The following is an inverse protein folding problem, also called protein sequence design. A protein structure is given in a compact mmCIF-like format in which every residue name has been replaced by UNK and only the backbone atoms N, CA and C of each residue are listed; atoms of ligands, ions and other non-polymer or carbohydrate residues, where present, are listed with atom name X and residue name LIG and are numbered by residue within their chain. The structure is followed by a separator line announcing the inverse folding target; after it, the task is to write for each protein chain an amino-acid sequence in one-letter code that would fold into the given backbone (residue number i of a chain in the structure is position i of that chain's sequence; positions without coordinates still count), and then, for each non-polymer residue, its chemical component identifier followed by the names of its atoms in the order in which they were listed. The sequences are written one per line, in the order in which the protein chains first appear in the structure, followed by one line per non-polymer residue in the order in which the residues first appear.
data_IF_322268491634
#
_entry.id   IF_322268491634
#
_cell.length_a   1.000
_cell.length_b   1.000
_cell.length_c   1.000
_cell.angle_alpha   90.00
_cell.angle_beta   90.00
_cell.angle_gamma   90.00
#
_symmetry.space_group_name_H-M   'P 1'
#
loop_
_entity.id
_entity.type
_entity.pdbx_description
1 polymer ?
#
# COMPACT_ATOMS: atom_id res chain seq x y z
N UNK A 1 3.54 -13.81 10.27
CA UNK A 1 4.43 -13.03 9.61
C UNK A 1 4.73 -11.69 9.73
N UNK A 2 5.75 -11.29 9.41
CA UNK A 2 6.34 -10.07 10.45
C UNK A 2 5.20 -8.80 9.99
N UNK A 3 4.69 -8.43 9.16
CA UNK A 3 4.01 -7.85 9.71
C UNK A 3 2.47 -7.76 10.50
N UNK A 4 2.00 -8.87 10.35
CA UNK A 4 1.18 -9.21 11.54
C UNK A 4 1.66 -9.53 12.91
N UNK A 5 3.16 -9.04 13.28
CA UNK A 5 3.31 -9.31 14.12
C UNK A 5 3.74 -7.62 15.23
N UNK A 6 3.95 -6.96 14.22
CA UNK A 6 3.72 -5.58 14.62
C UNK A 6 2.28 -4.69 15.00
N UNK A 7 2.76 -4.27 16.38
CA UNK A 7 1.27 -3.77 16.78
C UNK A 7 1.72 -2.08 16.07
N UNK A 8 2.89 -1.54 16.10
CA UNK A 8 2.96 -0.48 15.51
C UNK A 8 4.23 -0.31 14.25
N UNK A 9 3.64 0.56 13.37
CA UNK A 9 4.65 0.42 12.05
C UNK A 9 5.11 2.09 12.38
N UNK A 10 6.20 1.61 12.63
CA UNK A 10 7.00 2.96 12.26
C UNK A 10 7.17 3.28 10.65
N UNK A 11 6.87 4.78 10.03
CA UNK A 11 7.46 5.19 8.68
C UNK A 11 8.30 5.33 8.39
N UNK A 12 9.71 5.02 9.32
CA UNK A 12 11.01 4.89 8.26
C UNK A 12 10.98 3.16 8.22
N UNK A 13 10.32 2.30 9.22
CA UNK A 13 10.63 1.12 8.64
C UNK A 13 9.31 0.76 7.55
N UNK A 14 8.15 1.78 7.50
CA UNK A 14 7.40 1.25 6.07
C UNK A 14 8.30 1.81 4.64
N UNK A 15 9.07 2.63 4.71
CA UNK A 15 9.66 3.22 3.61
C UNK A 15 10.96 2.30 3.38
N UNK A 16 11.41 1.28 3.98
CA UNK A 16 12.49 0.73 3.94
C UNK A 16 12.35 -0.37 3.53
N UNK A 17 10.95 -1.08 4.17
CA UNK A 17 10.18 -2.24 3.00
C UNK A 17 9.60 -1.83 1.70
N UNK A 18 9.16 -0.63 1.30
CA UNK A 18 9.03 -0.50 0.50
C UNK A 18 9.53 -0.18 -0.87
N UNK A 19 11.00 -0.08 -0.28
CA UNK A 19 12.17 0.23 -1.48
C UNK A 19 12.65 -1.09 -1.60
N UNK A 20 12.71 -1.70 -0.42
CA UNK A 20 13.11 -3.71 -0.69
C UNK A 20 11.57 -4.43 -2.10
N UNK A 21 10.40 -3.80 -1.72
CA UNK A 21 9.49 -4.59 -2.68
C UNK A 21 9.63 -3.86 -3.98
N UNK A 22 9.77 -2.21 -4.12
CA UNK A 22 10.02 -1.20 -5.69
C UNK A 22 11.12 -2.54 -5.96
N UNK A 23 12.01 -2.54 -5.48
CA UNK A 23 13.28 -3.68 -6.36
C UNK A 23 13.06 -5.44 -6.69
N UNK A 24 11.92 -5.57 -5.63
CA UNK A 24 11.24 -6.84 -6.00
C UNK A 24 10.27 -6.28 -7.34
N UNK A 25 9.31 -5.44 -6.97
CA UNK A 25 9.32 -5.31 -8.45
C UNK A 25 10.19 -5.36 -9.93
N UNK A 26 10.82 -4.37 -9.55
CA UNK A 26 12.14 -4.07 -10.70
C UNK A 26 12.47 -5.48 -11.42
N UNK A 27 13.05 -6.65 -10.72
CA UNK A 27 13.41 -7.84 -10.98
C UNK A 27 12.92 -8.65 -11.37
N UNK A 28 11.13 -8.63 -11.38
CA UNK A 28 10.42 -9.91 -11.70
C UNK A 28 10.13 -9.28 -13.18
N UNK A 29 10.10 -10.60 -14.18
CA UNK A 29 10.39 -10.04 -15.51
C UNK A 29 8.89 -10.65 -16.48
N UNK A 30 8.41 -11.88 -15.52
CA UNK A 30 7.62 -12.54 -15.91
C UNK A 30 5.95 -11.85 -16.08
N UNK A 31 5.36 -12.08 -17.22
CA UNK A 31 3.75 -11.06 -17.20
C UNK A 31 2.83 -11.50 -15.83
N UNK A 32 3.24 -12.84 -15.94
CA UNK A 32 1.86 -13.45 -14.52
C UNK A 32 2.75 -13.28 -13.46
N UNK A 33 3.72 -13.51 -13.19
CA UNK A 33 4.73 -13.20 -12.09
C UNK A 33 4.13 -11.81 -11.42
N UNK A 34 4.19 -10.93 -12.40
CA UNK A 34 4.53 -9.42 -12.19
C UNK A 34 2.55 -9.03 -11.66
N UNK A 35 1.89 -9.70 -12.15
CA UNK A 35 0.81 -9.80 -12.03
C UNK A 35 0.34 -9.89 -10.26
N UNK A 36 0.81 -11.20 -10.38
CA UNK A 36 0.38 -11.89 -8.95
C UNK A 36 1.75 -10.98 -7.78
N UNK A 37 2.50 -10.60 -8.29
CA UNK A 37 3.55 -9.63 -7.41
C UNK A 37 2.73 -8.39 -6.98
N UNK A 38 1.92 -7.77 -7.84
CA UNK A 38 1.23 -6.41 -8.26
C UNK A 38 -0.20 -6.92 -6.79
N UNK A 39 -0.81 -7.58 -7.22
CA UNK A 39 -2.57 -8.34 -6.40
C UNK A 39 -1.45 -8.38 -5.03
N UNK A 40 -0.26 -9.44 -4.77
CA UNK A 40 0.23 -9.83 -3.48
C UNK A 40 0.84 -8.36 -2.84
N UNK A 41 1.12 -7.38 -3.40
CA UNK A 41 2.03 -6.03 -2.84
C UNK A 41 0.66 -5.53 -2.33
N UNK A 42 -0.23 -5.16 -3.41
CA UNK A 42 -1.19 -4.62 -2.66
C UNK A 42 -2.45 -4.90 -1.60
N UNK A 43 -2.38 -5.93 -1.93
CA UNK A 43 -3.37 -6.59 -0.51
C UNK A 43 -2.44 -7.01 0.85
N UNK A 44 -1.34 -6.49 0.68
CA UNK A 44 -0.32 -6.37 2.26
C UNK A 44 -0.74 -5.66 3.14
N UNK A 45 -1.19 -4.55 3.01
CA UNK A 45 -1.76 -3.52 3.61
C UNK A 45 -3.12 -4.80 4.91
N UNK A 46 -3.95 -5.49 4.39
CA UNK A 46 -5.02 -6.00 4.94
C UNK A 46 -3.82 -6.83 6.28
N UNK A 47 -3.07 -7.06 6.10
CA UNK A 47 -1.92 -8.15 7.01
C UNK A 47 -1.75 -7.05 8.52
N UNK A 48 -1.72 -5.66 8.20
CA UNK A 48 -1.54 -4.54 9.32
C UNK A 48 -2.44 -4.80 9.87
N UNK A 49 -2.06 -4.90 11.62
CA UNK A 49 -2.75 -4.41 12.40
C UNK A 49 -3.86 -3.03 12.80
N UNK A 50 -4.97 -3.01 12.66
CA UNK A 50 -6.17 -2.34 12.43
C UNK A 50 -7.03 -2.35 11.29
N UNK A 51 -6.12 -3.05 9.97
CA UNK A 51 -6.49 -3.08 8.49
C UNK A 51 -8.14 -3.08 8.85
N UNK A 52 -8.55 -4.19 9.43
CA UNK A 52 -9.24 -4.88 9.09
C UNK A 52 -10.58 -4.53 10.30
N UNK A 53 -12.29 -4.04 9.66
CA UNK A 53 -12.92 -3.28 11.08
C UNK A 53 -13.20 -4.39 11.77
N UNK A 54 -12.86 -4.30 13.23
CA UNK A 54 -13.24 -4.72 14.28
C UNK A 54 -15.03 -4.60 14.93
N UNK A 55 -14.83 -3.37 14.94
CA UNK A 55 -16.40 -2.93 14.79
C UNK A 55 -16.83 -1.82 14.29
N UNK A 56 -17.92 -1.45 13.66
CA UNK A 56 -17.93 -0.20 12.91
C UNK A 56 -17.70 0.82 13.60
N UNK A 57 -18.76 1.12 15.02
CA UNK A 57 -18.52 1.91 16.13
C UNK A 57 -17.21 2.47 16.94
N UNK A 58 -16.12 2.07 16.61
CA UNK A 58 -15.17 2.02 17.17
C UNK A 58 -14.45 2.73 16.26
N UNK A 59 -13.37 3.76 16.87
CA UNK A 59 -12.52 4.60 16.33
C UNK A 59 -11.25 4.14 15.99
N UNK A 60 -10.57 3.65 14.51
CA UNK A 60 -9.04 3.16 14.15
C UNK A 60 -8.18 3.72 15.22
N UNK A 61 -7.88 2.67 15.90
CA UNK A 61 -6.86 2.86 17.08
C UNK A 61 -5.60 2.91 16.27
N UNK A 62 -5.13 2.70 15.03
CA UNK A 62 -3.82 2.78 14.30
C UNK A 62 -4.00 3.54 13.23
N UNK A 63 -2.94 4.26 13.23
CA UNK A 63 -2.74 5.15 11.68
C UNK A 63 -2.13 4.03 10.69
N UNK A 64 -1.50 2.61 11.18
CA UNK A 64 -0.73 1.81 10.12
C UNK A 64 -0.97 1.78 8.82
N UNK A 65 -2.22 2.15 8.55
CA UNK A 65 -2.23 1.62 6.76
C UNK A 65 -2.64 2.94 6.30
N UNK A 66 -2.72 4.26 6.55
CA UNK A 66 -2.38 5.38 5.99
C UNK A 66 -0.88 5.44 5.95
N UNK A 67 0.11 5.16 7.19
CA UNK A 67 1.12 5.29 7.05
C UNK A 67 2.20 4.41 5.59
N UNK A 68 1.58 3.02 5.25
CA UNK A 68 1.52 2.20 4.88
C UNK A 68 1.77 2.67 3.53
N UNK A 69 0.72 3.13 3.15
CA UNK A 69 0.41 3.80 1.49
C UNK A 69 1.11 5.09 1.56
N UNK A 70 1.30 5.85 2.93
CA UNK A 70 2.39 7.90 2.43
C UNK A 70 3.40 6.79 1.77
N UNK A 71 4.13 5.64 2.73
CA UNK A 71 5.66 5.11 2.42
C UNK A 71 5.66 4.74 1.05
N UNK A 72 4.38 4.04 0.91
CA UNK A 72 4.62 3.87 -0.62
C UNK A 72 4.65 4.17 -1.94
N UNK A 73 4.00 5.58 -1.59
CA UNK A 73 3.90 6.87 -2.33
C UNK A 73 5.34 7.63 -2.65
N UNK A 74 5.96 7.95 -1.45
CA UNK A 74 6.89 8.44 -1.18
C UNK A 74 8.14 7.88 -2.08
N UNK A 75 8.29 6.56 -1.92
CA UNK A 75 8.82 5.59 -2.21
C UNK A 75 8.96 5.73 -3.82
N UNK A 76 7.86 5.47 -4.62
CA UNK A 76 7.68 5.68 -5.72
C UNK A 76 7.49 7.09 -6.47
N UNK A 77 7.21 8.14 -5.95
CA UNK A 77 7.20 9.12 -6.80
C UNK A 77 8.58 9.72 -6.81
N UNK A 78 9.67 9.66 -5.99
CA UNK A 78 10.87 10.07 -6.72
C UNK A 78 11.59 9.30 -7.81
N UNK A 79 11.23 7.88 -7.51
CA UNK A 79 11.69 6.82 -8.44
C UNK A 79 11.25 6.40 -9.78
N UNK A 80 9.79 7.38 -10.03
CA UNK A 80 9.23 7.39 -11.26
C UNK A 80 9.81 7.88 -12.49
N UNK A 81 10.68 8.72 -12.71
CA UNK A 81 11.04 9.44 -13.46
C UNK A 81 12.67 8.31 -14.32
N UNK A 82 13.19 7.29 -13.11
CA UNK A 82 14.14 6.71 -13.52
C UNK A 82 13.65 5.00 -13.89
N UNK A 83 12.36 4.90 -14.04
CA UNK A 83 11.91 3.93 -14.60
C UNK A 83 11.91 3.97 -15.93
N UNK A 84 12.24 2.84 -17.35
CA UNK A 84 12.38 2.93 -18.39
C UNK A 84 10.80 2.52 -18.75
N UNK A 85 11.02 2.68 -20.25
CA UNK A 85 9.73 2.07 -20.51
C UNK A 85 9.48 0.99 -20.44
N UNK A 86 10.66 0.19 -20.69
CA UNK A 86 9.96 -1.79 -20.70
C UNK A 86 9.82 -2.01 -19.46
N UNK A 87 9.51 -0.99 -18.46
CA UNK A 87 9.46 -1.42 -17.09
C UNK A 87 8.17 -0.86 -16.65
N UNK A 88 7.97 0.14 -17.39
CA UNK A 88 6.72 0.84 -17.13
C UNK A 88 5.81 0.40 -16.65
N UNK A 89 4.91 -0.73 -17.30
CA UNK A 89 3.68 -1.32 -17.32
C UNK A 89 3.34 -1.85 -16.62
N UNK A 90 4.20 -2.75 -15.49
CA UNK A 90 4.30 -3.65 -14.53
C UNK A 90 4.37 -2.74 -13.00
N UNK A 91 4.90 -1.11 -13.22
CA UNK A 91 4.60 -0.09 -12.54
C UNK A 91 3.06 0.69 -12.26
N UNK A 92 2.86 0.68 -13.22
CA UNK A 92 1.55 1.44 -14.01
C UNK A 92 0.26 0.43 -13.40
N UNK A 93 0.71 -0.57 -12.74
CA UNK A 93 -0.26 -2.07 -12.60
C UNK A 93 -0.02 -2.15 -10.84
N UNK A 94 0.87 -1.81 -10.46
CA UNK A 94 1.31 -1.98 -9.22
C UNK A 94 -0.04 -0.56 -8.75
N UNK A 95 0.64 0.69 -9.01
CA UNK A 95 0.04 1.84 -8.50
C UNK A 95 -1.71 1.31 -8.74
N UNK A 96 -2.35 1.12 -9.66
CA UNK A 96 -3.43 0.53 -9.88
C UNK A 96 -3.96 -0.46 -8.73
N UNK A 97 -3.31 -1.27 -8.82
CA UNK A 97 -3.62 -2.29 -7.85
C UNK A 97 -4.02 -1.76 -6.08
N UNK A 98 -2.78 -0.88 -6.16
CA UNK A 98 -2.78 0.00 -4.91
C UNK A 98 -3.35 1.03 -4.52
N UNK A 99 -4.16 1.63 -5.47
CA UNK A 99 -5.31 2.52 -5.34
C UNK A 99 -6.29 1.94 -5.33
N UNK A 100 -6.56 0.94 -6.06
CA UNK A 100 -8.05 -0.38 -5.73
C UNK A 100 -8.23 -1.00 -4.47
N UNK A 101 -6.99 -1.25 -3.78
CA UNK A 101 -7.08 -1.35 -2.14
C UNK A 101 -7.36 -0.54 -1.21
N UNK A 102 -6.55 0.89 -1.70
CA UNK A 102 -7.30 1.80 -1.00
C UNK A 102 -8.43 2.16 -0.57
N UNK A 103 -9.64 2.25 -1.90
CA UNK A 103 -10.63 2.21 -2.25
C UNK A 103 -11.65 1.60 -1.24
N UNK A 104 -10.97 0.06 -1.48
CA UNK A 104 -11.70 -1.39 -0.41
C UNK A 104 -11.49 -0.67 0.81
N UNK A 105 -9.93 -0.50 1.22
CA UNK A 105 -9.65 -0.14 3.08
C UNK A 105 -11.03 0.99 3.73
N UNK A 106 -11.36 1.90 2.27
CA UNK A 106 -12.42 2.72 2.87
C UNK A 106 -14.08 2.39 2.51
N UNK A 107 -14.00 1.14 1.61
CA UNK A 107 -15.39 0.86 1.69
C UNK A 107 -15.40 -0.35 2.23
N UNK A 108 -14.99 -0.91 3.58
CA UNK A 108 -14.91 -2.22 4.44
C UNK A 108 -15.03 -1.11 5.50
N UNK A 109 -15.19 0.07 5.71
CA UNK A 109 -15.77 0.37 6.64
C UNK A 109 -16.88 1.67 6.13
N UNK A 110 -17.71 1.24 5.37
CA UNK A 110 -19.41 1.28 4.96
C UNK A 110 -18.83 3.38 4.74
N UNK A 111 -17.15 3.64 3.82
CA UNK A 111 -17.13 4.74 3.65
C UNK A 111 -17.11 5.94 5.15
N UNK A 112 -16.20 5.23 6.09
CA UNK A 112 -16.49 6.37 7.04
C UNK A 112 -15.88 7.41 6.83
N UNK A 113 -16.44 8.69 6.92
CA UNK A 113 -15.48 10.03 6.84
C UNK A 113 -14.03 10.11 7.58
N UNK A 114 -13.94 9.44 8.98
CA UNK A 114 -12.36 9.30 9.13
C UNK A 114 -11.33 8.74 8.18
N UNK A 115 -11.70 7.86 7.69
CA UNK A 115 -10.86 6.80 6.00
C UNK A 115 -10.59 7.74 5.05
N UNK A 116 -11.54 8.67 4.80
CA UNK A 116 -11.98 9.00 3.75
C UNK A 116 -11.04 10.57 3.86
N UNK A 117 -11.21 11.21 4.57
CA UNK A 117 -10.03 12.10 5.15
C UNK A 117 -8.90 11.83 4.92
N UNK A 118 -8.57 10.46 5.68
CA UNK A 118 -6.93 10.27 5.30
C UNK A 118 -6.78 9.77 4.22
N UNK A 119 -7.24 8.90 3.27
CA UNK A 119 -7.43 9.12 2.13
C UNK A 119 -7.03 9.80 0.91
N UNK A 120 -7.95 11.33 1.14
CA UNK A 120 -7.99 12.41 0.61
C UNK A 120 -6.63 13.02 1.26
N UNK A 121 -6.49 13.17 1.97
CA UNK A 121 -5.05 13.90 2.63
C UNK A 121 -3.62 12.95 1.94
N UNK A 122 -3.67 11.95 1.77
CA UNK A 122 -2.13 11.41 0.96
C UNK A 122 -2.66 11.58 -0.42
N UNK A 123 -3.58 11.81 -1.34
CA UNK A 123 -3.70 12.29 -2.71
C UNK A 123 -3.51 13.78 -2.87
N UNK A 124 -3.55 14.61 -1.65
CA UNK A 124 -3.13 16.21 -1.90
C UNK A 124 -1.66 16.33 -1.86
#
# INVERSE_FOLDING_TARGET
TYLTAQRKLDHLTALKLWKGLFFAMWMCDKPVPQQNLANDMADLYASLPGAKPTDASKPDSNDNVTIWFTAAYEVLAPQWTEIDVLRMEKFLRLVRRMFAAQLRWVGDKQWATERQDKTIALLK
#
